data_IF_289850778120
#
_entry.id   IF_289850778120
#
_cell.length_a   1.000
_cell.length_b   1.000
_cell.length_c   1.000
_cell.angle_alpha   90.00
_cell.angle_beta   90.00
_cell.angle_gamma   90.00
#
_symmetry.space_group_name_H-M   'P 1'
#
loop_
_entity.id
_entity.type
_entity.pdbx_description
1 polymer ?
#
# COMPACT_ATOMS: atom_id res chain seq x y z
N UNK A 1 10.91 4.86 22.52
CA UNK A 1 12.07 4.02 21.86
C UNK A 1 12.78 5.70 21.95
N UNK A 2 14.40 5.12 22.36
CA UNK A 2 15.68 6.32 22.45
C UNK A 2 15.59 6.63 20.86
N UNK A 3 15.86 7.83 20.63
CA UNK A 3 16.22 8.11 19.18
C UNK A 3 17.83 8.17 18.93
N UNK A 4 17.92 6.86 18.96
CA UNK A 4 19.26 6.37 18.43
C UNK A 4 20.33 7.42 17.40
N UNK A 5 21.31 7.26 17.52
CA UNK A 5 21.79 8.10 16.52
C UNK A 5 22.05 7.32 15.07
N UNK A 6 21.58 8.69 14.28
CA UNK A 6 22.05 8.67 12.64
C UNK A 6 22.59 7.18 11.74
N UNK A 7 23.55 7.46 12.64
CA UNK A 7 24.43 6.30 12.00
C UNK A 7 24.17 5.03 11.97
N UNK A 8 24.37 4.58 13.45
CA UNK A 8 24.43 3.22 14.04
C UNK A 8 22.30 2.78 13.41
N UNK A 9 21.37 3.75 13.30
CA UNK A 9 20.06 3.17 12.46
C UNK A 9 20.03 2.63 11.40
N UNK A 10 20.89 3.89 10.77
CA UNK A 10 21.37 3.28 8.98
C UNK A 10 21.99 2.00 9.04
N UNK A 11 23.07 1.62 9.90
CA UNK A 11 23.55 0.73 10.06
C UNK A 11 22.75 -0.75 10.17
N UNK A 12 22.04 -0.64 11.26
CA UNK A 12 21.27 -1.51 11.56
C UNK A 12 19.93 -2.07 10.73
N UNK A 13 19.84 -0.66 9.79
CA UNK A 13 18.82 -1.00 8.71
C UNK A 13 19.44 -1.40 7.59
N UNK A 14 20.56 -1.77 7.55
CA UNK A 14 21.04 -2.41 6.11
C UNK A 14 21.49 -3.98 6.61
N UNK A 15 22.07 -3.96 8.19
CA UNK A 15 22.01 -5.54 8.57
C UNK A 15 20.61 -5.80 7.95
N UNK A 16 19.36 -5.39 8.68
CA UNK A 16 18.31 -5.93 8.17
C UNK A 16 17.98 -6.50 7.56
N UNK A 17 18.07 -5.43 6.26
CA UNK A 17 17.87 -6.18 4.73
C UNK A 17 18.68 -6.99 4.39
N UNK A 18 19.62 -6.77 4.76
CA UNK A 18 20.59 -7.98 4.35
C UNK A 18 20.08 -9.54 4.66
N UNK A 19 20.31 -9.52 6.21
CA UNK A 19 19.79 -10.26 6.51
C UNK A 19 18.27 -11.20 5.90
N UNK A 20 17.34 -10.22 5.53
CA UNK A 20 15.93 -10.66 4.78
C UNK A 20 16.23 -10.89 3.36
N UNK A 21 17.12 -10.49 3.25
CA UNK A 21 17.92 -11.02 1.51
C UNK A 21 18.09 -12.38 1.39
N UNK A 22 18.90 -12.59 2.81
CA UNK A 22 19.62 -13.76 2.96
C UNK A 22 18.75 -14.77 3.37
N UNK A 23 18.02 -14.51 4.28
CA UNK A 23 16.44 -15.56 4.34
C UNK A 23 15.89 -15.56 4.20
N UNK A 24 15.43 -15.05 3.02
CA UNK A 24 13.87 -15.41 2.23
C UNK A 24 14.16 -15.49 0.42
N UNK A 25 13.97 -16.62 0.41
CA UNK A 25 14.06 -17.03 -1.46
C UNK A 25 12.86 -16.01 -2.44
N UNK A 26 12.02 -15.63 -1.90
CA UNK A 26 11.31 -14.79 -2.37
C UNK A 26 10.96 -13.94 -2.06
N UNK A 27 10.35 -12.49 -2.98
CA UNK A 27 10.29 -11.25 -2.56
C UNK A 27 9.19 -10.29 -3.74
N UNK A 28 8.61 -10.28 -3.01
CA UNK A 28 7.27 -8.53 -3.50
C UNK A 28 7.65 -7.62 -3.43
N UNK A 29 7.60 -6.57 -4.24
CA UNK A 29 7.59 -5.20 -4.91
C UNK A 29 6.08 -4.66 -4.84
N UNK A 30 6.31 -4.03 -3.69
CA UNK A 30 4.51 -3.60 -3.25
C UNK A 30 4.72 -2.13 -3.22
N UNK A 31 3.37 -1.32 -3.79
CA UNK A 31 2.99 -0.18 -4.37
C UNK A 31 2.34 0.51 -2.93
N UNK A 32 2.43 1.51 -2.64
CA UNK A 32 1.85 1.95 -0.96
C UNK A 32 1.28 3.06 -0.92
N UNK A 33 1.18 4.08 -2.34
CA UNK A 33 0.64 5.09 -2.57
C UNK A 33 -0.72 5.42 -1.75
N UNK A 34 -1.99 4.72 -1.95
CA UNK A 34 -3.07 4.73 -0.88
C UNK A 34 -3.47 3.85 0.18
N UNK A 35 -2.41 3.91 1.16
CA UNK A 35 -2.49 2.67 2.01
C UNK A 35 -2.49 3.33 3.09
N UNK A 36 -3.46 3.52 4.03
CA UNK A 36 -3.83 4.11 5.61
C UNK A 36 -2.70 3.32 6.49
N UNK A 37 -2.35 3.99 7.56
CA UNK A 37 -1.40 3.43 8.95
C UNK A 37 -1.76 1.97 9.11
N UNK A 38 -2.97 2.35 9.42
CA UNK A 38 -4.33 1.12 10.13
C UNK A 38 -4.25 -0.16 9.01
N UNK A 39 -4.19 0.68 8.01
CA UNK A 39 -4.04 -1.15 7.00
C UNK A 39 -2.68 -1.50 6.74
N UNK A 40 -2.12 -0.81 6.72
CA UNK A 40 -0.30 -1.40 6.73
C UNK A 40 -0.36 -2.16 8.31
N UNK A 41 -1.08 -1.78 9.77
CA UNK A 41 -0.70 -2.20 10.64
C UNK A 41 -1.49 -3.81 10.35
N UNK A 42 -2.67 -4.00 9.97
CA UNK A 42 -3.56 -5.02 9.69
C UNK A 42 -3.15 -6.10 8.63
N UNK A 43 -2.22 -5.82 7.67
CA UNK A 43 -1.51 -6.59 6.62
C UNK A 43 -0.20 -6.93 7.34
N UNK A 44 0.38 -6.27 8.05
CA UNK A 44 1.31 -6.93 8.88
C UNK A 44 0.80 -7.87 9.72
N UNK A 45 -0.29 -8.11 10.41
CA UNK A 45 -0.97 -8.40 11.51
C UNK A 45 -1.34 -10.34 11.10
N UNK A 46 -2.07 -9.98 9.88
CA UNK A 46 -2.55 -10.90 8.39
C UNK A 46 -1.36 -12.10 7.81
N UNK A 47 -0.06 -11.19 7.78
CA UNK A 47 1.10 -11.94 7.54
C UNK A 47 1.85 -12.27 7.95
N UNK A 48 1.63 -12.01 9.46
CA UNK A 48 2.50 -12.90 10.48
C UNK A 48 2.92 -13.56 10.44
N UNK A 49 3.70 -14.46 10.54
CA UNK A 49 4.32 -16.06 10.72
C UNK A 49 4.99 -16.41 9.15
N UNK A 50 4.27 -16.06 8.30
CA UNK A 50 4.33 -16.60 6.54
C UNK A 50 5.12 -15.21 6.20
N UNK A 51 4.99 -13.94 6.43
CA UNK A 51 5.56 -12.92 5.43
C UNK A 51 6.17 -11.92 6.13
N UNK A 52 7.20 -10.79 5.88
CA UNK A 52 7.93 -9.64 6.79
C UNK A 52 8.27 -8.58 5.83
N UNK A 53 7.15 -7.95 6.04
CA UNK A 53 6.74 -6.13 5.16
C UNK A 53 7.97 -5.54 5.81
N UNK A 54 8.88 -4.74 4.70
CA UNK A 54 9.82 -4.32 4.83
C UNK A 54 9.75 -2.65 4.14
N UNK A 55 9.78 -1.39 4.76
CA UNK A 55 9.15 -0.20 4.00
C UNK A 55 10.81 0.31 4.21
N UNK A 56 10.85 1.32 3.55
CA UNK A 56 12.11 1.47 3.09
C UNK A 56 12.49 3.23 2.38
N UNK A 57 13.61 3.90 2.26
CA UNK A 57 14.09 4.53 2.02
C UNK A 57 15.06 4.08 0.51
N UNK A 58 14.19 4.31 -0.88
CA UNK A 58 14.25 4.03 -1.83
C UNK A 58 16.01 3.54 -2.33
N UNK A 59 17.01 5.04 -1.88
CA UNK A 59 18.29 5.14 -2.48
C UNK A 59 18.96 4.09 -1.13
N UNK A 60 18.24 3.98 0.24
CA UNK A 60 18.92 3.44 1.06
C UNK A 60 18.98 1.96 0.67
N UNK A 61 17.90 1.34 -0.12
CA UNK A 61 17.65 0.02 -0.72
C UNK A 61 18.17 -0.70 -2.07
N UNK A 62 17.98 0.42 -2.73
CA UNK A 62 19.04 0.26 -3.50
C UNK A 62 20.86 -0.01 -3.43
N UNK A 63 21.27 0.62 -2.66
CA UNK A 63 22.86 0.72 -2.17
C UNK A 63 22.76 -0.81 -1.69
N UNK A 64 21.79 -1.24 -0.63
CA UNK A 64 21.75 -2.35 -0.26
C UNK A 64 21.71 -3.95 -0.79
N UNK A 65 21.08 -3.52 -1.94
CA UNK A 65 20.77 -4.62 -3.35
C UNK A 65 22.41 -4.68 -3.94
N UNK A 66 22.62 -3.39 -4.52
CA UNK A 66 23.92 -3.15 -5.23
C UNK A 66 25.11 -3.75 -4.40
N UNK A 67 25.18 -3.99 -2.99
CA UNK A 67 26.21 -4.25 -2.50
C UNK A 67 26.03 -5.59 -1.96
N UNK A 68 24.77 -6.17 -2.43
CA UNK A 68 24.59 -7.82 -2.22
C UNK A 68 24.33 -8.31 -3.35
N UNK A 69 24.64 -7.82 -4.40
CA UNK A 69 24.92 -8.10 -6.14
C UNK A 69 25.62 -9.57 -6.64
N UNK A 70 26.38 -9.44 -6.08
CA UNK A 70 27.62 -10.50 -5.98
C UNK A 70 27.00 -11.70 -5.90
N UNK A 71 26.50 -11.89 -4.48
CA UNK A 71 25.69 -13.45 -4.40
C UNK A 71 24.78 -13.92 -5.18
N UNK A 72 24.01 -12.96 -5.99
CA UNK A 72 22.47 -13.44 -6.41
C UNK A 72 22.37 -12.16 -7.82
N UNK A 73 22.65 -12.55 -9.43
CA UNK A 73 22.43 -11.42 -10.25
C UNK A 73 21.17 -11.12 -10.61
N UNK A 74 20.19 -11.98 -10.09
CA UNK A 74 19.04 -11.42 -10.27
C UNK A 74 18.53 -10.70 -9.90
N UNK A 75 18.81 -9.83 -8.87
CA UNK A 75 18.62 -8.66 -8.32
C UNK A 75 19.00 -7.42 -9.20
N UNK A 76 19.83 -7.53 -9.64
CA UNK A 76 19.99 -6.08 -10.52
C UNK A 76 18.34 -6.10 -11.54
N UNK A 77 17.57 -7.13 -11.80
CA UNK A 77 16.31 -6.73 -12.24
C UNK A 77 15.48 -6.33 -11.96
N UNK A 78 15.33 -6.07 -10.19
CA UNK A 78 14.87 -5.54 -9.10
C UNK A 78 14.89 -3.63 -9.28
N UNK A 79 15.96 -3.51 -9.65
CA UNK A 79 16.29 -2.02 -9.27
C UNK A 79 15.67 -1.03 -10.39
N UNK A 80 15.31 -0.92 -11.45
CA UNK A 80 14.70 -0.33 -12.14
C UNK A 80 12.96 -0.59 -11.40
N UNK A 81 12.79 -1.50 -10.66
CA UNK A 81 11.25 -1.25 -10.19
C UNK A 81 11.15 -0.78 -8.19
N UNK A 82 11.83 -0.34 -7.98
CA UNK A 82 12.54 0.62 -6.62
C UNK A 82 12.12 2.28 -7.14
N UNK A 83 10.72 2.49 -7.68
CA UNK A 83 10.42 4.19 -7.63
C UNK A 83 8.98 4.24 -7.07
N UNK A 84 8.71 5.38 -6.66
CA UNK A 84 8.00 5.86 -5.88
C UNK A 84 8.06 5.11 -4.40
N UNK A 85 7.09 5.38 -4.15
CA UNK A 85 6.27 4.20 -2.47
C UNK A 85 6.09 3.43 -2.58
N UNK A 86 7.01 2.53 -2.41
CA UNK A 86 7.62 1.31 -2.49
C UNK A 86 8.00 0.38 -1.42
N UNK A 87 7.29 -0.82 -0.98
CA UNK A 87 7.67 -1.90 -0.04
C UNK A 87 8.05 -2.88 -0.48
N UNK A 88 9.06 -3.82 0.27
CA UNK A 88 9.33 -5.49 -0.05
C UNK A 88 8.54 -6.38 1.46
N UNK A 89 8.26 -7.01 0.15
CA UNK A 89 7.46 -8.19 1.26
C UNK A 89 8.15 -9.87 0.89
N UNK A 90 9.23 -10.06 2.29
CA UNK A 90 9.91 -11.31 1.87
C UNK A 90 9.11 -12.14 2.08
N UNK A 91 9.07 -13.33 1.90
CA UNK A 91 8.46 -14.68 1.98
C UNK A 91 8.79 -16.20 1.23
N UNK A 92 8.86 -17.29 2.02
CA UNK A 92 8.98 -18.53 2.51
C UNK A 92 7.77 -19.26 1.17
N UNK A 93 6.98 -19.14 1.59
CA UNK A 93 5.80 -19.71 1.09
C UNK A 93 5.19 -19.28 -0.40
N UNK A 94 3.90 -19.82 -0.93
CA UNK A 94 4.35 -20.00 -2.30
C UNK A 94 3.43 -18.39 -2.49
N UNK A 95 4.10 -17.74 -3.54
CA UNK A 95 3.15 -16.53 -4.22
C UNK A 95 2.54 -16.38 -4.60
N UNK A 96 1.43 -17.36 -4.79
CA UNK A 96 -0.04 -17.44 -5.27
C UNK A 96 -1.06 -16.90 -4.12
N UNK A 97 -0.53 -17.86 -2.80
CA UNK A 97 -1.02 -17.86 -1.48
C UNK A 97 -0.98 -15.85 -0.68
N UNK A 98 0.15 -15.74 -0.79
CA UNK A 98 0.88 -14.15 -0.56
C UNK A 98 -0.18 -13.41 -0.96
N UNK A 99 -0.25 -13.40 -2.46
CA UNK A 99 -1.48 -12.66 -3.30
C UNK A 99 -2.09 -12.41 -3.12
N UNK A 100 -3.12 -13.84 -2.72
CA UNK A 100 -4.47 -13.59 -2.47
C UNK A 100 -4.77 -12.76 -0.84
N UNK A 101 -3.54 -13.58 -0.17
CA UNK A 101 -4.38 -12.87 1.41
C UNK A 101 -3.90 -11.37 0.99
N UNK A 102 -2.56 -10.84 0.00
CA UNK A 102 -2.78 -9.29 0.17
C UNK A 102 -4.08 -8.71 -0.30
N UNK A 103 -4.31 -8.84 -1.45
CA UNK A 103 -5.50 -8.82 -2.06
C UNK A 103 -7.02 -9.05 -1.48
N UNK A 104 -7.20 -9.89 -0.77
CA UNK A 104 -8.47 -10.13 0.45
C UNK A 104 -8.10 -9.16 1.52
N UNK A 105 -6.87 -8.32 1.73
CA UNK A 105 -7.09 -7.16 2.53
C UNK A 105 -7.43 -5.70 1.85
N UNK A 106 -7.84 -6.33 0.37
CA UNK A 106 -8.22 -4.36 0.48
C UNK A 106 -8.99 -3.73 0.89
N UNK A 107 -8.77 -2.87 1.83
CA UNK A 107 -10.03 -2.10 2.23
C UNK A 107 -10.39 -0.95 0.98
N UNK A 108 -11.81 -1.24 0.95
CA UNK A 108 -12.36 -0.01 0.34
C UNK A 108 -12.62 1.49 1.76
N UNK A 109 -11.71 2.28 0.50
CA UNK A 109 -11.57 3.40 1.14
C UNK A 109 -12.43 4.92 0.79
N UNK A 110 -13.46 5.51 1.33
CA UNK A 110 -14.05 6.55 0.61
C UNK A 110 -13.14 7.26 -0.78
N UNK A 111 -13.61 7.86 -1.59
CA UNK A 111 -12.75 8.43 -1.83
C UNK A 111 -12.64 10.16 -1.15
N UNK A 112 -11.33 10.56 -1.51
CA UNK A 112 -10.56 11.71 -1.10
C UNK A 112 -10.67 12.35 -2.15
N UNK A 113 -11.18 14.08 -1.67
CA UNK A 113 -11.36 15.18 -2.03
C UNK A 113 -9.76 15.40 -3.25
N UNK A 114 -9.86 16.02 -4.07
CA UNK A 114 -8.39 16.02 -4.77
C UNK A 114 -7.57 14.74 -5.21
N UNK A 115 -7.95 13.82 -4.98
CA UNK A 115 -7.37 12.35 -5.27
C UNK A 115 -8.01 11.79 -7.40
N UNK A 116 -7.26 11.53 -7.21
CA UNK A 116 -7.86 10.85 -8.70
C UNK A 116 -8.42 9.59 -8.82
N UNK A 117 -9.09 9.46 -9.11
CA UNK A 117 -10.29 8.03 -9.15
C UNK A 117 -9.36 7.09 -10.10
N UNK A 118 -9.20 6.05 -9.47
CA UNK A 118 -8.47 5.23 -9.85
C UNK A 118 -9.91 4.04 -10.64
N UNK A 119 -10.52 3.86 -10.70
CA UNK A 119 -11.94 2.82 -10.94
C UNK A 119 -13.11 4.51 -11.38
N UNK A 120 -14.00 4.00 -12.16
CA UNK A 120 -15.49 4.92 -12.31
C UNK A 120 -15.96 4.50 -10.95
N UNK A 121 -16.76 5.85 -10.68
CA UNK A 121 -17.33 5.76 -9.76
C UNK A 121 -19.56 5.91 -10.35
N UNK A 122 -20.07 5.42 -10.61
CA UNK A 122 -21.68 5.11 -9.90
C UNK A 122 -22.39 5.15 -8.89
N UNK A 123 -23.31 6.12 -9.37
CA UNK A 123 -24.26 6.50 -7.96
C UNK A 123 -25.66 5.65 -7.93
N UNK A 124 -26.34 4.99 -7.66
CA UNK A 124 -27.41 4.07 -7.95
C UNK A 124 -28.69 5.02 -7.24
N UNK A 125 -29.66 5.08 -8.63
CA UNK A 125 -30.76 5.91 -8.58
C UNK A 125 -31.38 4.82 -7.00
N UNK A 126 -31.54 5.64 -6.11
CA UNK A 126 -32.55 5.70 -4.79
C UNK A 126 -32.19 6.93 -4.07
N UNK A 127 -33.39 6.71 -3.15
CA UNK A 127 -33.82 7.93 -2.34
C UNK A 127 -32.43 7.97 -0.79
N UNK A 128 -31.95 8.94 -0.65
CA UNK A 128 -30.52 9.65 -0.28
C UNK A 128 -31.51 9.72 1.61
N UNK A 129 -32.96 9.34 1.70
CA UNK A 129 -33.26 10.14 3.26
C UNK A 129 -32.83 11.61 3.37
N UNK A 130 -31.85 12.38 2.52
CA UNK A 130 -31.54 13.96 3.02
C UNK A 130 -32.88 14.66 2.27
N UNK A 131 -33.06 15.57 3.52
CA UNK A 131 -33.84 16.61 3.43
C UNK A 131 -33.83 17.73 2.20
N UNK A 132 -35.07 18.54 1.26
CA UNK A 132 -34.98 18.88 0.06
C UNK A 132 -33.86 20.72 0.16
N UNK A 133 -33.31 20.77 1.22
CA UNK A 133 -31.99 21.72 1.27
C UNK A 133 -30.82 21.41 0.64
N UNK A 134 -30.56 20.71 0.28
CA UNK A 134 -29.15 19.83 -0.29
C UNK A 134 -29.31 19.63 -1.62
N UNK A 135 -30.43 19.80 -2.15
CA UNK A 135 -30.07 19.72 -3.83
C UNK A 135 -29.45 20.18 -4.32
N UNK A 136 -29.36 21.61 -3.95
CA UNK A 136 -28.04 22.53 -4.59
C UNK A 136 -26.74 21.52 -4.50
N UNK A 137 -26.59 20.59 -4.03
CA UNK A 137 -25.34 20.36 -3.67
C UNK A 137 -24.63 19.39 -4.93
N UNK A 138 -25.84 18.26 -5.20
CA UNK A 138 -26.11 17.42 -6.41
C UNK A 138 -25.86 17.82 -7.42
N UNK A 139 -27.14 18.88 -8.09
CA UNK A 139 -26.46 19.59 -8.92
C UNK A 139 -25.25 20.42 -9.68
N UNK A 140 -24.15 20.99 -8.15
CA UNK A 140 -23.14 21.45 -8.70
C UNK A 140 -22.42 20.06 -8.75
N UNK A 141 -22.50 19.09 -8.47
CA UNK A 141 -21.72 17.80 -8.72
C UNK A 141 -22.33 17.14 -9.98
N UNK A 142 -23.05 17.46 -10.46
CA UNK A 142 -23.90 17.09 -12.17
C UNK A 142 -24.47 15.68 -11.71
N UNK A 143 -25.02 15.82 -10.93
CA UNK A 143 -25.69 14.82 -10.59
C UNK A 143 -27.00 14.57 -10.08
N UNK A 144 -28.12 14.51 -11.40
CA UNK A 144 -29.49 14.10 -11.58
C UNK A 144 -30.26 14.05 -10.13
N UNK A 145 -30.89 14.39 -9.69
CA UNK A 145 -31.68 14.74 -8.41
C UNK A 145 -33.16 14.82 -8.41
N UNK A 146 -34.15 14.85 -7.99
CA UNK A 146 -35.44 15.05 -7.56
C UNK A 146 -36.19 15.08 -6.20
N UNK A 147 -36.78 15.81 -5.92
CA UNK A 147 -37.73 15.75 -4.33
C UNK A 147 -38.54 14.65 -4.53
N UNK A 148 -39.21 14.02 -3.65
CA UNK A 148 -39.76 13.51 -4.15
C UNK A 148 -40.39 12.49 -2.56
N UNK A 149 -42.17 12.97 -2.04
CA UNK A 149 -42.25 12.80 -0.43
C UNK A 149 -41.34 13.83 0.38
N UNK A 150 -40.89 14.62 0.35
CA UNK A 150 -39.95 15.71 1.23
C UNK A 150 -38.80 15.00 1.63
N UNK A 151 -38.29 14.25 0.71
CA UNK A 151 -36.58 13.55 0.47
C UNK A 151 -36.44 13.64 -0.79
N UNK A 152 -34.62 14.00 -0.92
CA UNK A 152 -34.00 13.73 -2.21
C UNK A 152 -33.90 12.53 -2.77
#
# INVERSE_FOLDING_TARGET
MVKEDRGTWKSNYFMKIIQLLDEYPKLFIVGADNVGSKQMQQIRIALRGDAVVLMGKNTMMRKAIRGHLENNSALEKLLPHIKGNVGFVFTKCDLSDIRDRLLKNKVAAPAKAGAIAPLDVTIPAQNTGLGPKKTSFFQALSIPTKISRGTI
#
